data_IF_863180528154
#
_entry.id   IF_863180528154
#
_cell.length_a   1.000
_cell.length_b   1.000
_cell.length_c   1.000
_cell.angle_alpha   90.00
_cell.angle_beta   90.00
_cell.angle_gamma   90.00
#
_symmetry.space_group_name_H-M   'P 1'
#
loop_
_entity.id
_entity.type
_entity.pdbx_description
1 polymer ?
#
# COMPACT_ATOMS: atom_id res chain seq x y z
N UNK A 1 31.40 30.26 12.66
CA UNK A 1 32.08 29.20 12.22
C UNK A 1 32.86 27.99 12.84
N UNK A 2 31.68 27.53 13.76
CA UNK A 2 31.94 25.62 14.31
C UNK A 2 31.43 24.89 13.63
N UNK A 3 30.54 25.03 12.39
CA UNK A 3 29.43 23.72 11.43
C UNK A 3 29.96 23.68 10.35
N UNK A 4 31.32 23.80 10.40
CA UNK A 4 32.37 23.19 8.73
C UNK A 4 32.94 22.36 9.61
N UNK A 5 33.10 21.05 8.80
CA UNK A 5 33.71 19.70 8.71
C UNK A 5 35.38 20.52 8.24
N UNK A 6 36.38 19.90 9.23
CA UNK A 6 38.04 20.68 8.98
C UNK A 6 38.76 20.52 7.98
N UNK A 7 38.01 19.07 6.60
CA UNK A 7 38.41 19.09 5.97
C UNK A 7 38.26 20.22 4.25
N UNK A 8 37.87 20.99 4.70
CA UNK A 8 37.04 22.28 3.44
C UNK A 8 37.73 23.67 3.32
N UNK A 9 38.76 23.72 4.45
CA UNK A 9 39.55 24.93 5.31
C UNK A 9 40.28 25.73 3.66
N UNK A 10 39.77 26.49 2.70
CA UNK A 10 40.68 26.57 2.11
C UNK A 10 40.95 28.48 1.93
N UNK A 11 42.11 28.84 2.27
CA UNK A 11 42.24 29.96 2.76
C UNK A 11 43.12 30.78 3.32
N UNK A 12 44.03 31.48 3.51
CA UNK A 12 45.07 32.18 4.57
C UNK A 12 44.42 33.59 4.93
N UNK A 13 44.46 33.73 6.88
CA UNK A 13 43.53 35.38 6.76
C UNK A 13 44.55 36.46 6.37
N UNK A 14 43.79 37.04 5.24
CA UNK A 14 44.52 38.30 4.57
C UNK A 14 44.11 38.07 2.82
N UNK A 15 43.82 37.29 2.14
CA UNK A 15 43.23 37.02 0.81
C UNK A 15 42.19 36.13 0.43
N UNK A 16 40.81 37.18 0.67
CA UNK A 16 39.66 36.38 0.78
C UNK A 16 39.50 35.76 -0.88
N UNK A 17 39.94 34.22 -0.83
CA UNK A 17 39.95 33.70 -2.66
C UNK A 17 38.14 33.29 -2.65
N UNK A 18 38.02 33.79 -4.04
CA UNK A 18 36.40 34.13 -4.38
C UNK A 18 36.40 32.34 -4.50
N UNK A 19 35.21 31.50 -3.85
CA UNK A 19 34.64 30.45 -4.28
C UNK A 19 33.40 31.23 -4.98
N UNK A 20 33.36 30.64 -6.32
CA UNK A 20 32.41 30.55 -7.50
C UNK A 20 31.46 29.28 -6.66
N UNK A 21 29.65 29.52 -6.90
CA UNK A 21 29.43 28.73 -6.49
C UNK A 21 27.85 29.15 -7.61
N UNK A 22 27.91 28.56 -9.06
CA UNK A 22 27.08 28.67 -9.83
C UNK A 22 25.69 28.04 -9.93
N UNK A 23 25.57 26.89 -9.37
CA UNK A 23 24.38 26.22 -8.96
C UNK A 23 23.73 26.71 -7.96
N UNK A 24 23.46 27.99 -7.42
CA UNK A 24 22.96 28.11 -6.05
C UNK A 24 21.95 29.21 -6.26
N UNK A 25 20.45 29.13 -6.32
CA UNK A 25 19.80 30.48 -6.19
C UNK A 25 20.75 31.68 -5.32
N UNK A 26 20.62 33.11 -5.58
CA UNK A 26 21.13 34.33 -4.53
C UNK A 26 20.10 33.48 -3.46
N UNK A 27 18.63 33.49 -3.69
CA UNK A 27 17.92 33.86 -2.55
C UNK A 27 17.87 32.61 -0.97
N UNK A 28 17.95 31.46 -2.41
CA UNK A 28 18.22 30.14 -1.16
C UNK A 28 19.22 30.41 -0.47
N UNK A 29 21.20 30.97 -1.42
CA UNK A 29 22.15 30.84 -0.74
C UNK A 29 21.90 32.38 0.96
N UNK A 30 21.31 32.72 0.06
CA UNK A 30 20.88 34.01 1.47
C UNK A 30 20.38 33.58 2.59
N UNK A 31 19.70 32.91 2.48
CA UNK A 31 18.59 32.07 3.66
C UNK A 31 19.71 31.13 4.19
N UNK A 32 20.64 30.30 3.51
CA UNK A 32 21.17 29.51 3.97
C UNK A 32 22.58 30.15 4.81
N UNK A 33 22.89 31.28 4.63
CA UNK A 33 24.24 32.36 5.20
C UNK A 33 22.89 32.26 6.20
N UNK A 34 21.92 32.62 6.20
CA UNK A 34 21.21 33.53 7.65
C UNK A 34 21.05 32.70 9.07
N UNK A 35 20.78 31.43 8.21
CA UNK A 35 20.79 30.17 9.04
C UNK A 35 21.94 29.71 9.75
N UNK A 36 23.62 29.54 9.11
CA UNK A 36 24.13 30.17 9.86
C UNK A 36 25.00 30.79 10.87
N UNK A 37 24.02 32.21 10.78
CA UNK A 37 24.15 33.29 11.67
C UNK A 37 23.49 32.89 12.82
N UNK A 38 22.19 32.52 12.25
CA UNK A 38 21.17 33.12 13.18
C UNK A 38 21.05 31.47 14.03
N UNK A 39 20.56 30.30 13.30
CA UNK A 39 20.27 29.52 14.04
C UNK A 39 18.89 28.85 13.82
N UNK A 40 18.12 29.42 12.92
CA UNK A 40 17.15 29.71 12.22
C UNK A 40 16.63 30.06 10.99
N UNK A 41 15.72 29.27 10.55
CA UNK A 41 15.50 28.96 8.77
C UNK A 41 14.04 28.81 8.74
N UNK A 42 13.50 29.57 8.16
CA UNK A 42 12.07 29.44 7.52
C UNK A 42 12.20 28.59 5.92
N UNK A 43 11.51 27.09 6.39
CA UNK A 43 11.79 26.02 5.18
C UNK A 43 10.48 26.94 4.21
N UNK A 44 10.31 27.01 2.98
CA UNK A 44 9.69 26.76 2.16
C UNK A 44 9.95 25.98 0.76
N UNK A 45 9.03 25.63 0.54
CA UNK A 45 8.14 24.29 -0.39
C UNK A 45 9.23 24.65 -2.00
N UNK A 46 9.26 26.15 -2.25
CA UNK A 46 9.96 25.93 -3.65
C UNK A 46 11.53 25.80 -3.63
N UNK A 47 11.94 25.76 -2.40
CA UNK A 47 13.19 26.10 -2.28
C UNK A 47 14.29 24.71 -1.41
N UNK A 48 13.17 23.84 -0.62
CA UNK A 48 13.57 23.39 -0.07
C UNK A 48 14.92 21.78 -0.72
N UNK A 49 14.63 21.46 -1.87
CA UNK A 49 15.76 20.52 -2.26
C UNK A 49 16.80 20.83 -2.41
N UNK A 50 16.95 22.65 -3.27
CA UNK A 50 18.08 23.58 -3.10
C UNK A 50 18.82 22.92 -1.84
N UNK A 51 18.05 23.37 -0.80
CA UNK A 51 19.02 23.97 0.85
C UNK A 51 19.14 22.96 0.80
N UNK A 52 18.26 21.43 1.21
CA UNK A 52 19.33 19.89 1.27
C UNK A 52 20.25 19.66 0.45
N UNK A 53 20.92 19.97 -1.08
CA UNK A 53 21.69 19.87 -1.81
C UNK A 53 22.61 20.86 -1.43
N UNK A 54 22.73 21.84 -0.61
CA UNK A 54 23.71 23.20 0.10
C UNK A 54 23.95 22.38 1.37
N UNK A 55 22.59 22.21 2.49
CA UNK A 55 23.18 21.46 3.38
C UNK A 55 24.45 20.58 3.38
N UNK A 56 24.10 19.40 2.12
CA UNK A 56 25.12 18.44 2.04
C UNK A 56 25.98 18.63 1.81
N UNK A 57 26.62 19.27 0.53
CA UNK A 57 27.49 20.26 0.30
C UNK A 57 28.37 20.89 0.87
N UNK A 58 28.05 21.30 2.04
CA UNK A 58 28.37 22.15 3.15
C UNK A 58 29.09 21.41 4.30
N UNK A 59 28.22 20.23 4.44
CA UNK A 59 28.38 19.14 5.73
C UNK A 59 27.58 19.68 6.55
N UNK A 60 26.71 20.30 6.72
CA UNK A 60 25.44 20.71 7.77
C UNK A 60 24.40 19.74 8.12
N UNK A 61 24.71 18.62 8.98
CA UNK A 61 23.88 17.56 9.51
C UNK A 61 22.63 18.42 9.80
N UNK A 62 22.60 19.18 10.47
CA UNK A 62 21.50 19.58 11.52
C UNK A 62 20.20 20.48 10.45
N UNK A 63 20.67 20.94 9.39
CA UNK A 63 20.00 21.80 8.79
C UNK A 63 19.37 20.47 7.56
N UNK A 64 20.41 19.40 7.14
CA UNK A 64 20.38 18.55 6.37
C UNK A 64 18.70 17.49 7.42
N UNK A 65 18.63 17.49 8.53
CA UNK A 65 17.59 16.40 9.38
C UNK A 65 16.30 17.47 9.41
N UNK A 66 16.41 18.56 9.39
CA UNK A 66 15.51 19.79 9.39
C UNK A 66 14.71 19.63 8.47
N UNK A 67 15.34 19.85 7.28
CA UNK A 67 14.93 19.59 5.76
C UNK A 67 14.59 18.58 5.31
N UNK A 68 14.80 17.11 6.21
CA UNK A 68 14.75 15.75 5.46
C UNK A 68 12.95 15.42 6.57
N UNK A 69 12.61 16.03 7.84
CA UNK A 69 11.65 15.92 9.00
C UNK A 69 10.88 17.05 8.16
N UNK A 70 10.73 17.97 7.70
CA UNK A 70 10.20 18.95 7.32
C UNK A 70 9.28 18.44 5.53
N UNK A 71 10.40 17.73 5.27
CA UNK A 71 9.39 17.21 3.88
C UNK A 71 9.07 16.07 4.32
N UNK A 72 9.31 15.04 5.35
CA UNK A 72 8.46 13.90 5.78
C UNK A 72 7.11 14.49 6.28
N UNK A 73 7.13 15.97 6.92
CA UNK A 73 5.57 16.24 6.95
C UNK A 73 4.79 16.75 6.15
N UNK A 74 5.38 17.31 5.28
CA UNK A 74 4.97 18.28 4.06
C UNK A 74 4.34 16.64 2.86
N UNK A 75 5.06 15.22 3.06
CA UNK A 75 4.90 14.19 1.84
C UNK A 75 3.01 14.10 2.06
N UNK A 76 2.34 14.52 1.01
CA UNK A 76 0.76 14.17 0.66
C UNK A 76 0.55 13.41 -0.71
N UNK A 77 -0.44 13.09 -0.66
CA UNK A 77 -0.45 12.45 -1.91
C UNK A 77 -0.70 13.31 -3.14
N UNK A 78 -1.28 14.47 -2.62
CA UNK A 78 -1.29 15.80 -4.08
C UNK A 78 0.04 16.23 -4.17
N UNK A 79 0.97 16.49 -3.68
CA UNK A 79 2.88 16.76 -3.94
C UNK A 79 3.49 16.22 -3.92
N UNK A 80 3.47 14.85 -3.35
CA UNK A 80 4.48 13.51 -3.75
C UNK A 80 4.92 13.42 -5.27
N UNK A 81 4.39 13.53 -5.84
CA UNK A 81 4.79 13.77 -7.24
C UNK A 81 5.32 14.66 -7.73
N UNK A 82 5.22 16.18 -7.37
CA UNK A 82 6.04 17.31 -7.59
C UNK A 82 7.41 17.23 -6.67
N UNK A 83 6.95 16.82 -5.70
CA UNK A 83 8.42 16.80 -4.58
C UNK A 83 8.94 16.14 -5.71
N UNK A 84 8.81 14.57 -5.65
CA UNK A 84 9.80 13.71 -6.55
C UNK A 84 10.55 14.47 -7.69
N UNK A 85 9.59 15.62 -8.84
CA UNK A 85 10.19 15.70 -10.02
C UNK A 85 10.99 16.72 -9.58
N UNK A 86 10.69 17.22 -8.33
CA UNK A 86 12.22 18.30 -7.93
C UNK A 86 13.44 17.72 -7.22
N UNK A 87 12.97 16.52 -6.46
CA UNK A 87 14.24 15.93 -6.22
C UNK A 87 14.97 15.28 -6.90
N UNK A 88 14.50 14.70 -8.29
CA UNK A 88 15.00 14.57 -9.84
C UNK A 88 15.97 15.54 -10.38
N UNK A 89 15.28 16.89 -10.59
CA UNK A 89 15.62 17.99 -11.18
C UNK A 89 17.06 18.47 -10.29
N UNK A 90 16.69 18.24 -9.09
CA UNK A 90 17.79 18.41 -7.96
C UNK A 90 19.35 17.96 -8.32
N UNK A 91 18.50 16.54 -8.05
CA UNK A 91 19.82 15.54 -8.56
C UNK A 91 20.34 15.89 -9.65
N UNK A 92 20.63 16.24 -10.53
CA UNK A 92 21.22 16.40 -12.00
C UNK A 92 21.56 17.56 -11.71
N UNK A 93 20.78 19.09 -11.14
CA UNK A 93 21.42 20.25 -10.54
C UNK A 93 23.12 20.15 -9.70
N UNK A 94 23.23 19.53 -8.60
CA UNK A 94 24.04 19.48 -7.43
C UNK A 94 25.35 18.09 -7.75
N UNK A 95 25.92 18.44 -8.15
CA UNK A 95 27.50 17.64 -8.38
C UNK A 95 27.94 17.20 -6.85
N UNK A 96 26.98 16.06 -6.39
CA UNK A 96 27.64 15.18 -5.25
C UNK A 96 26.33 15.26 -4.15
N UNK A 97 25.31 15.52 -4.61
CA UNK A 97 23.72 15.71 -3.96
C UNK A 97 23.34 14.14 -4.14
N UNK A 98 23.87 13.01 -5.30
CA UNK A 98 22.99 11.48 -5.50
C UNK A 98 22.82 10.83 -4.71
N UNK A 99 23.72 10.64 -3.43
CA UNK A 99 23.29 10.12 -2.64
C UNK A 99 21.92 10.10 -1.35
N UNK A 100 22.32 11.31 -0.75
CA UNK A 100 21.16 12.08 0.08
C UNK A 100 19.71 12.16 -1.02
N UNK A 101 19.42 12.61 -2.34
CA UNK A 101 18.39 12.41 -3.29
C UNK A 101 18.07 10.97 -3.53
N UNK A 102 19.16 10.13 -3.40
CA UNK A 102 18.49 8.83 -3.87
C UNK A 102 17.75 8.12 -2.35
N UNK A 103 18.21 8.20 -1.20
CA UNK A 103 17.66 7.79 -0.39
C UNK A 103 16.55 8.60 -0.17
N UNK A 104 15.89 10.19 -0.62
CA UNK A 104 14.38 10.42 -0.49
C UNK A 104 14.40 9.93 -2.33
N UNK A 105 14.69 9.82 -2.67
CA UNK A 105 13.68 9.97 -4.30
C UNK A 105 12.77 8.03 -3.98
N UNK A 106 13.62 7.29 -3.00
CA UNK A 106 13.26 5.86 -2.86
C UNK A 106 12.08 5.66 -1.74
N UNK A 107 12.27 6.95 -0.53
CA UNK A 107 10.85 6.78 0.17
C UNK A 107 10.14 7.73 -0.75
N UNK A 108 9.80 8.72 -1.55
CA UNK A 108 9.20 9.37 -2.44
C UNK A 108 8.37 7.66 -2.55
N UNK A 109 9.28 7.15 -3.78
CA UNK A 109 8.41 6.56 -4.68
C UNK A 109 7.92 4.78 -3.53
N UNK A 110 7.99 4.88 -2.45
CA UNK A 110 8.01 4.10 -1.28
C UNK A 110 6.89 4.33 -0.93
N UNK A 111 6.26 5.97 -0.66
CA UNK A 111 4.86 6.79 -0.26
C UNK A 111 4.10 6.40 -1.30
N UNK A 112 4.53 6.94 -2.79
CA UNK A 112 4.22 6.66 -4.17
C UNK A 112 3.15 5.61 -4.04
N UNK A 113 4.00 4.34 -4.06
CA UNK A 113 3.73 3.19 -3.94
C UNK A 113 2.63 2.43 -3.21
N UNK A 114 2.73 3.20 -1.93
CA UNK A 114 1.54 2.66 -0.60
C UNK A 114 0.54 3.76 -1.01
N UNK A 115 0.61 4.71 -1.12
CA UNK A 115 -0.83 5.79 -1.76
C UNK A 115 -1.31 5.93 -3.20
N UNK A 116 -0.93 4.71 -3.84
CA UNK A 116 -0.61 4.95 -5.82
C UNK A 116 -2.18 5.34 -6.01
N UNK A 117 -3.52 4.58 -5.21
CA UNK A 117 -4.62 5.18 -5.48
C UNK A 117 -4.99 6.27 -5.82
N UNK A 118 -4.46 7.20 -4.01
CA UNK A 118 -4.77 8.37 -4.39
C UNK A 118 -4.47 9.35 -5.36
N UNK A 119 -2.32 8.89 -5.26
CA UNK A 119 -1.74 10.10 -6.32
C UNK A 119 -2.48 9.84 -7.49
N UNK A 120 -2.34 8.65 -8.60
CA UNK A 120 -3.11 8.50 -9.87
C UNK A 120 -4.00 9.26 -10.19
N UNK A 121 -5.03 9.87 -9.42
CA UNK A 121 -5.76 10.04 -9.61
C UNK A 121 -5.82 12.36 -9.89
N UNK A 122 -4.80 12.79 -8.99
CA UNK A 122 -3.80 13.87 -8.89
C UNK A 122 -3.45 14.55 -10.24
N UNK A 123 -3.83 16.22 -10.51
CA UNK A 123 -2.96 16.53 -11.78
C UNK A 123 -1.34 16.60 -11.14
N UNK A 124 -1.12 16.70 -10.53
CA UNK A 124 0.50 16.23 -9.98
C UNK A 124 0.87 15.16 -10.59
N UNK A 125 0.29 14.34 -10.46
CA UNK A 125 1.00 12.80 -11.91
C UNK A 125 0.65 13.02 -13.24
N UNK A 126 -0.41 13.12 -13.27
CA UNK A 126 -0.51 14.19 -14.95
C UNK A 126 0.98 15.09 -15.22
N UNK A 127 1.67 15.59 -14.46
CA UNK A 127 2.56 16.42 -14.85
C UNK A 127 3.81 15.94 -14.82
N UNK A 128 3.98 14.69 -14.17
CA UNK A 128 5.28 13.90 -14.18
C UNK A 128 6.14 14.18 -15.29
N UNK A 129 7.46 14.07 -15.24
CA UNK A 129 8.46 14.08 -16.76
C UNK A 129 8.18 12.23 -17.15
N UNK A 130 8.32 12.27 -18.32
CA UNK A 130 8.02 10.51 -18.79
C UNK A 130 9.65 9.97 -18.39
N UNK A 131 10.59 9.94 -17.82
CA UNK A 131 11.88 9.11 -17.40
C UNK A 131 11.33 8.80 -15.91
N UNK A 132 10.58 9.71 -14.94
CA UNK A 132 10.10 9.70 -13.73
C UNK A 132 9.04 8.49 -13.52
N UNK A 133 7.67 8.79 -14.83
CA UNK A 133 6.87 7.61 -15.03
C UNK A 133 7.49 6.34 -15.32
N UNK A 134 8.23 6.52 -16.07
CA UNK A 134 8.57 4.92 -16.64
C UNK A 134 9.58 4.51 -15.43
N UNK A 135 10.13 5.03 -14.36
CA UNK A 135 10.89 4.61 -13.49
C UNK A 135 9.85 4.15 -12.50
N UNK A 136 8.66 5.17 -12.58
CA UNK A 136 8.12 4.68 -11.32
C UNK A 136 6.98 3.44 -11.73
N UNK A 137 6.65 3.05 -13.23
CA UNK A 137 5.75 2.16 -13.90
C UNK A 137 7.20 0.60 -13.84
N UNK A 138 8.23 0.90 -14.19
CA UNK A 138 9.31 -0.02 -13.51
C UNK A 138 9.15 -0.96 -12.36
N UNK A 139 9.05 -0.06 -11.53
CA UNK A 139 8.48 -0.42 -10.12
C UNK A 139 7.73 -1.07 -9.94
N UNK A 140 8.20 -2.49 -9.04
CA UNK A 140 6.97 -3.69 -8.16
C UNK A 140 6.25 -3.14 -7.53
N UNK A 141 6.76 -1.93 -6.74
CA UNK A 141 6.11 -1.71 -5.44
C UNK A 141 5.07 -0.49 -5.77
N UNK A 142 4.19 -0.51 -7.05
CA UNK A 142 3.30 0.58 -7.01
C UNK A 142 2.21 -0.92 -7.07
N UNK A 143 1.54 -0.10 -5.68
CA UNK A 143 0.40 -0.77 -5.53
C UNK A 143 -0.84 -0.15 -6.03
N UNK A 144 -1.20 -0.74 -7.98
CA UNK A 144 -1.86 -0.65 -8.51
C UNK A 144 -1.94 -1.92 -9.06
N UNK A 145 -3.45 -2.88 -9.57
CA UNK A 145 -3.63 -3.31 -10.41
C UNK A 145 -3.04 -3.07 -11.81
N UNK A 146 -2.48 -3.64 -13.14
CA UNK A 146 -2.14 -3.09 -14.30
C UNK A 146 -3.22 -2.37 -14.92
N UNK A 147 -4.68 -2.95 -14.51
CA UNK A 147 -5.50 -2.21 -15.54
C UNK A 147 -5.97 -0.45 -15.08
N UNK A 148 -5.46 -0.44 -13.51
CA UNK A 148 -5.61 1.01 -12.96
C UNK A 148 -4.29 1.48 -13.19
N UNK A 149 -3.08 1.09 -13.74
CA UNK A 149 -1.84 1.76 -14.14
C UNK A 149 -2.08 2.17 -15.80
N UNK A 150 -2.78 0.90 -16.32
CA UNK A 150 -2.75 1.38 -18.09
C UNK A 150 -3.81 2.98 -17.83
N UNK A 151 -4.96 2.97 -17.07
CA UNK A 151 -6.02 4.09 -17.18
C UNK A 151 -5.19 5.22 -16.85
N UNK A 152 -3.77 5.26 -15.57
CA UNK A 152 -3.11 5.88 -15.24
C UNK A 152 -1.96 6.55 -16.03
N UNK A 153 -1.58 6.00 -16.78
CA UNK A 153 -0.65 5.85 -17.84
C UNK A 153 -1.56 6.44 -19.33
N UNK A 154 -2.71 6.31 -19.69
CA UNK A 154 -3.43 6.73 -20.72
C UNK A 154 -3.83 8.12 -20.13
N UNK A 155 -4.29 8.03 -18.89
CA UNK A 155 -4.50 9.86 -18.75
C UNK A 155 -3.57 11.13 -18.36
N UNK A 156 -2.69 10.57 -18.49
CA UNK A 156 -1.11 11.31 -17.69
C UNK A 156 -0.77 11.75 -20.10
N UNK A 157 -1.17 10.61 -20.61
CA UNK A 157 -0.58 10.74 -22.10
C UNK A 157 -1.99 11.70 -22.69
N UNK A 158 -2.85 11.46 -22.20
CA UNK A 158 -4.03 12.56 -22.97
C UNK A 158 -3.51 14.05 -22.18
N UNK A 159 -3.08 14.22 -20.61
CA UNK A 159 -3.05 15.35 -20.74
C UNK A 159 -1.96 16.36 -21.37
N UNK A 160 -0.48 15.34 -21.76
CA UNK A 160 0.49 15.86 -22.15
C UNK A 160 0.00 15.79 -24.10
N UNK A 161 -0.62 15.40 -24.12
CA UNK A 161 -1.69 15.64 -25.55
C UNK A 161 -2.39 16.71 -25.81
N UNK A 162 -2.77 16.83 -24.36
CA UNK A 162 -4.03 18.50 -24.22
C UNK A 162 -5.30 17.68 -24.77
N UNK A 163 -5.66 16.34 -24.78
CA UNK A 163 -6.65 15.85 -25.17
C UNK A 163 -7.82 14.88 -24.26
N UNK A 164 -8.85 15.98 -24.04
CA UNK A 164 -10.09 15.64 -23.05
C UNK A 164 -11.20 14.85 -23.53
N UNK A 165 -10.93 14.00 -24.75
CA UNK A 165 -12.01 13.38 -25.36
C UNK A 165 -12.02 11.84 -25.11
N UNK A 166 -12.89 11.05 -24.72
CA UNK A 166 -12.89 10.01 -24.38
C UNK A 166 -12.36 9.23 -25.84
N UNK A 167 -11.92 7.83 -25.36
CA UNK A 167 -11.01 7.34 -26.40
C UNK A 167 -12.28 6.99 -28.11
N UNK A 168 -13.15 6.86 -27.94
CA UNK A 168 -13.99 6.40 -28.50
C UNK A 168 -14.24 7.82 -30.01
N UNK A 169 -13.90 9.24 -29.20
CA UNK A 169 -14.02 9.82 -30.03
C UNK A 169 -12.50 10.81 -30.85
N UNK A 170 -11.56 10.25 -30.44
CA UNK A 170 -10.42 10.21 -31.37
C UNK A 170 -10.23 10.81 -32.60
N UNK A 171 -9.68 12.39 -33.03
CA UNK A 171 -8.97 12.26 -34.39
C UNK A 171 -7.95 11.52 -34.38
N UNK A 172 -7.74 10.86 -35.84
CA UNK A 172 -6.18 10.42 -35.98
C UNK A 172 -5.05 10.80 -35.59
N UNK A 173 -5.27 12.44 -35.56
CA UNK A 173 -4.34 13.31 -35.40
C UNK A 173 -3.99 13.43 -34.02
N UNK A 174 -5.13 12.97 -33.06
CA UNK A 174 -4.96 13.21 -31.58
C UNK A 174 -4.63 11.89 -31.09
N UNK A 175 -4.99 10.82 -31.50
CA UNK A 175 -4.36 9.15 -31.63
C UNK A 175 -2.74 9.05 -31.61
N UNK A 176 -2.17 9.67 -32.74
CA UNK A 176 -1.09 9.27 -33.28
C UNK A 176 -0.18 10.45 -32.12
N UNK A 177 -0.64 11.40 -31.82
CA UNK A 177 0.13 12.49 -30.75
C UNK A 177 0.15 11.56 -29.54
N UNK A 178 -0.91 11.09 -29.12
CA UNK A 178 -0.80 10.45 -27.80
C UNK A 178 -0.03 8.95 -27.63
N UNK A 179 -0.50 8.61 -28.95
CA UNK A 179 0.91 7.29 -29.28
C UNK A 179 1.97 7.57 -29.45
N UNK A 180 2.67 9.32 -29.77
CA UNK A 180 3.80 9.19 -29.31
C UNK A 180 4.38 9.91 -28.08
N UNK A 181 3.33 10.23 -27.01
CA UNK A 181 4.00 10.34 -25.57
C UNK A 181 3.69 8.71 -24.69
N UNK A 182 2.80 7.91 -25.57
CA UNK A 182 2.78 6.40 -24.82
C UNK A 182 4.10 5.29 -25.18
N UNK A 183 4.79 5.82 -26.27
CA UNK A 183 5.65 5.25 -26.67
C UNK A 183 6.84 5.28 -25.97
N UNK A 184 7.35 4.02 -25.53
CA UNK A 184 8.55 3.75 -24.63
C UNK A 184 7.76 3.72 -22.87
N UNK A 185 7.07 4.38 -22.78
CA UNK A 185 6.24 4.04 -21.58
C UNK A 185 5.58 2.70 -21.46
N UNK A 186 4.42 2.48 -22.64
CA UNK A 186 3.92 1.24 -22.62
C UNK A 186 4.83 -0.10 -22.62
N UNK A 187 5.86 0.04 -22.73
CA UNK A 187 7.11 -1.17 -22.79
C UNK A 187 6.82 -1.82 -21.45
N UNK A 188 6.72 -1.01 -20.20
CA UNK A 188 6.75 -1.03 -18.58
C UNK A 188 5.55 -0.90 -18.44
N UNK A 189 4.30 -1.23 -19.08
CA UNK A 189 3.21 -1.56 -18.40
C UNK A 189 2.85 -2.80 -18.81
N UNK A 190 2.73 -3.70 -17.78
CA UNK A 190 2.50 -5.41 -17.69
C UNK A 190 1.13 -5.96 -18.23
N UNK A 191 0.71 -5.43 -19.93
CA UNK A 191 -0.10 -6.14 -20.49
C UNK A 191 -0.99 -7.31 -20.37
N UNK A 192 0.23 -8.32 -20.16
CA UNK A 192 -0.66 -9.87 -19.89
C UNK A 192 -1.47 -9.69 -18.60
N UNK A 193 -0.99 -8.84 -18.05
CA UNK A 193 -2.13 -8.93 -16.32
C UNK A 193 -2.97 -8.18 -16.31
N UNK A 194 -3.71 -7.54 -17.61
CA UNK A 194 -4.77 -6.97 -17.92
C UNK A 194 -5.95 -7.74 -17.93
N UNK A 195 -7.14 -7.64 -17.24
CA UNK A 195 -8.41 -8.62 -17.48
C UNK A 195 -8.73 -8.09 -19.42
N UNK A 196 -8.91 -9.25 -19.81
CA UNK A 196 -9.59 -9.85 -21.79
C UNK A 196 -10.55 -8.49 -22.03
N UNK A 197 -11.44 -8.51 -21.13
CA UNK A 197 -12.51 -7.25 -21.93
C UNK A 197 -12.10 -5.79 -21.21
N UNK A 198 -10.98 -5.86 -20.21
CA UNK A 198 -10.58 -4.20 -20.55
C UNK A 198 -9.58 -3.75 -21.40
N UNK A 199 -8.96 -5.17 -21.56
CA UNK A 199 -7.95 -5.26 -22.88
C UNK A 199 -8.74 -4.38 -24.30
N UNK A 200 -9.63 -5.66 -24.54
CA UNK A 200 -10.53 -5.37 -25.87
C UNK A 200 -11.11 -3.98 -25.83
N UNK A 201 -12.10 -3.31 -24.70
CA UNK A 201 -13.04 -2.07 -24.94
C UNK A 201 -11.55 -1.01 -24.94
N UNK A 202 -10.83 -1.42 -24.03
CA UNK A 202 -9.95 0.00 -23.46
C UNK A 202 -8.43 0.53 -24.53
N UNK A 203 -7.65 -1.04 -24.30
CA UNK A 203 -6.26 -1.33 -24.93
C UNK A 203 -6.58 -1.36 -25.99
N UNK A 204 -7.42 -2.01 -26.87
CA UNK A 204 -7.24 -2.42 -27.90
C UNK A 204 -7.46 -1.13 -29.31
N UNK A 205 -8.53 -0.60 -28.87
CA UNK A 205 -8.53 1.17 -29.31
C UNK A 205 -7.75 2.13 -29.79
N UNK A 206 -6.84 1.94 -28.81
CA UNK A 206 -5.60 3.10 -28.98
C UNK A 206 -4.99 2.77 -29.43
N UNK A 207 -4.27 1.69 -30.57
CA UNK A 207 -4.13 1.28 -30.97
C UNK A 207 -2.63 1.49 -30.97
N UNK A 208 -2.02 1.73 -30.05
CA UNK A 208 -0.27 1.97 -29.68
C UNK A 208 0.25 0.27 -29.03
N UNK A 209 -0.73 -0.96 -29.22
CA UNK A 209 -0.13 -2.26 -28.61
C UNK A 209 0.37 -2.78 -29.99
N UNK A 210 1.69 -2.92 -29.68
CA UNK A 210 2.43 -3.74 -30.85
C UNK A 210 1.75 -5.09 -31.54
N UNK A 211 1.42 -5.17 -32.19
CA UNK A 211 0.30 -6.54 -32.97
C UNK A 211 0.71 -7.78 -32.70
N UNK A 212 2.19 -7.96 -32.04
CA UNK A 212 2.58 -8.65 -31.73
C UNK A 212 2.12 -9.82 -30.32
N UNK A 213 2.07 -8.79 -29.35
CA UNK A 213 1.88 -8.75 -28.44
C UNK A 213 -0.19 -8.76 -27.85
N UNK A 214 -0.65 -8.59 -28.85
CA UNK A 214 -2.04 -8.77 -29.49
C UNK A 214 -2.46 -10.40 -29.73
N UNK A 215 -1.38 -10.81 -30.61
CA UNK A 215 -0.89 -12.11 -31.22
C UNK A 215 -0.75 -13.37 -30.19
N UNK A 216 0.37 -12.78 -29.23
CA UNK A 216 0.54 -14.01 -27.95
C UNK A 216 -0.58 -13.94 -27.13
N UNK A 217 -1.53 -13.11 -27.07
CA UNK A 217 -3.00 -12.68 -26.03
C UNK A 217 -3.84 -14.24 -26.69
N UNK A 218 -3.94 -13.44 -28.18
CA UNK A 218 -5.17 -14.26 -28.98
C UNK A 218 -4.61 -15.97 -29.37
N UNK A 219 -3.65 -16.25 -29.19
CA UNK A 219 -3.22 -17.80 -29.52
C UNK A 219 -3.13 -18.11 -28.16
N UNK A 220 -3.13 -17.36 -26.82
CA UNK A 220 -3.45 -18.33 -25.95
C UNK A 220 -4.84 -18.29 -25.67
N UNK A 221 -5.82 -17.90 -26.40
CA UNK A 221 -7.26 -17.61 -26.20
C UNK A 221 -8.28 -18.90 -27.16
N UNK A 222 -7.68 -19.18 -27.79
CA UNK A 222 -7.98 -20.28 -28.80
C UNK A 222 -7.14 -21.99 -28.81
N UNK A 223 -8.05 -22.73 -27.82
CA UNK A 223 -7.51 -24.12 -27.62
C UNK A 223 -7.49 -24.93 -28.50
N UNK A 224 -8.22 -25.22 -30.05
CA UNK A 224 -7.88 -25.72 -30.81
C UNK A 224 -7.24 -25.13 -31.72
N UNK A 225 -6.18 -26.12 -32.54
CA UNK A 225 -4.87 -26.13 -33.05
C UNK A 225 -4.01 -26.91 -33.44
N UNK A 226 -4.01 -28.86 -33.34
CA UNK A 226 -3.61 -29.39 -33.68
C UNK A 226 -1.70 -29.14 -33.94
N UNK A 227 -1.22 -28.96 -32.72
CA UNK A 227 0.21 -28.90 -33.14
C UNK A 227 0.65 -29.78 -31.37
N UNK A 228 1.30 -30.87 -31.31
CA UNK A 228 1.29 -31.65 -29.61
C UNK A 228 3.15 -31.28 -29.77
N UNK A 229 3.09 -29.75 -29.37
CA UNK A 229 4.22 -29.08 -28.73
C UNK A 229 3.96 -29.06 -26.83
N UNK A 230 4.24 -30.26 -26.15
CA UNK A 230 3.90 -30.31 -24.83
C UNK A 230 4.33 -29.51 -24.39
N UNK A 231 5.13 -28.30 -23.79
CA UNK A 231 6.14 -27.82 -22.97
C UNK A 231 6.11 -26.45 -22.88
N UNK A 232 5.51 -25.15 -23.68
CA UNK A 232 5.65 -24.02 -23.54
C UNK A 232 4.42 -23.55 -23.60
N UNK A 233 3.70 -23.48 -22.73
CA UNK A 233 2.21 -22.44 -22.11
C UNK A 233 1.49 -22.12 -20.90
N UNK A 234 2.36 -22.16 -20.28
CA UNK A 234 1.56 -21.48 -18.60
C UNK A 234 0.27 -20.85 -18.89
N UNK A 235 -0.35 -21.38 -17.76
CA UNK A 235 -1.40 -20.93 -17.65
C UNK A 235 -1.51 -19.64 -16.57
N UNK A 236 -2.09 -18.45 -17.21
CA UNK A 236 -2.14 -17.73 -15.58
C UNK A 236 -2.80 -17.05 -15.12
N UNK A 237 -4.48 -17.24 -15.99
CA UNK A 237 -5.35 -16.40 -14.82
C UNK A 237 -6.44 -17.76 -13.96
N UNK A 238 -5.60 -18.66 -13.78
CA UNK A 238 -6.71 -19.10 -12.84
C UNK A 238 -6.01 -20.88 -12.50
N UNK A 239 -5.13 -20.67 -11.40
CA UNK A 239 -3.93 -21.83 -10.81
C UNK A 239 -3.67 -21.41 -9.64
N UNK A 240 -4.35 -22.20 -8.39
CA UNK A 240 -4.57 -22.05 -7.37
C UNK A 240 -2.90 -21.58 -6.83
N UNK A 241 -2.81 -21.35 -5.54
CA UNK A 241 -1.54 -20.74 -4.63
C UNK A 241 -0.44 -21.48 -4.60
N UNK A 242 -0.19 -22.62 -5.06
CA UNK A 242 0.91 -23.07 -5.04
C UNK A 242 1.90 -23.09 -6.24
N UNK A 243 1.93 -22.51 -6.86
CA UNK A 243 2.94 -21.83 -7.88
C UNK A 243 3.71 -20.87 -8.02
N UNK A 244 4.03 -20.22 -6.78
CA UNK A 244 3.99 -19.31 -6.63
C UNK A 244 5.72 -18.67 -7.12
N UNK A 245 6.52 -19.73 -6.98
CA UNK A 245 8.20 -19.95 -6.84
C UNK A 245 8.46 -19.71 -8.31
N UNK A 246 8.05 -20.17 -9.31
CA UNK A 246 9.14 -20.51 -10.62
C UNK A 246 8.80 -19.20 -11.58
N UNK A 247 8.63 -18.15 -12.15
CA UNK A 247 8.87 -17.34 -13.17
C UNK A 247 9.36 -16.28 -12.80
N UNK A 248 10.69 -15.78 -13.17
CA UNK A 248 11.61 -15.48 -13.33
C UNK A 248 11.34 -14.12 -14.19
N UNK A 249 10.50 -13.78 -15.38
CA UNK A 249 9.86 -12.55 -15.79
C UNK A 249 9.15 -11.86 -15.54
N UNK A 250 9.72 -10.72 -14.96
CA UNK A 250 8.95 -9.35 -14.89
C UNK A 250 8.12 -9.25 -15.49
N UNK A 251 7.69 -9.17 -16.31
CA UNK A 251 6.73 -9.20 -17.48
C UNK A 251 4.64 -10.29 -16.82
N UNK A 252 4.96 -11.15 -16.26
CA UNK A 252 4.59 -12.01 -16.02
C UNK A 252 4.25 -12.29 -14.57
N UNK A 253 4.93 -11.46 -13.51
CA UNK A 253 4.73 -10.98 -11.94
C UNK A 253 3.36 -10.14 -11.85
N UNK A 254 2.27 -10.15 -11.23
CA UNK A 254 1.84 -8.69 -10.59
C UNK A 254 2.41 -8.18 -9.82
N UNK A 255 1.97 -6.72 -9.80
CA UNK A 255 2.73 -6.14 -9.14
C UNK A 255 2.18 -6.03 -7.74
N UNK A 256 3.12 -5.59 -6.73
CA UNK A 256 2.37 -5.63 -5.54
C UNK A 256 1.34 -5.45 -5.59
N UNK A 257 0.37 -6.11 -4.50
CA UNK A 257 -0.79 -5.65 -5.38
C UNK A 257 -1.47 -4.26 -4.08
N UNK A 258 -2.63 -3.37 -4.10
CA UNK A 258 -3.03 -2.65 -3.56
C UNK A 258 -3.03 -2.74 -2.53
N UNK A 259 -2.56 -2.07 -1.57
CA UNK A 259 -2.28 -1.88 0.57
C UNK A 259 -3.71 -1.93 0.47
N UNK A 260 -4.92 -2.94 0.86
CA UNK A 260 -5.87 -3.41 0.84
C UNK A 260 -6.36 -2.90 2.45
N UNK A 261 -4.93 -3.01 3.35
CA UNK A 261 -4.95 -2.96 4.89
C UNK A 261 -3.72 -1.50 5.48
N UNK A 262 -4.30 -0.37 4.68
CA UNK A 262 -3.15 0.30 5.02
C UNK A 262 -2.49 0.59 6.52
N UNK A 263 -1.23 0.75 6.95
CA UNK A 263 -1.10 0.69 8.09
C UNK A 263 -0.86 -0.38 8.69
N UNK A 264 -1.85 -1.63 8.39
CA UNK A 264 -1.54 -2.98 9.28
C UNK A 264 0.12 -3.31 8.92
N UNK A 265 0.42 -3.98 10.42
CA UNK A 265 1.80 -3.97 11.04
C UNK A 265 1.62 -5.86 10.58
N UNK A 266 0.95 -6.74 10.85
CA UNK A 266 0.55 -7.99 10.80
C UNK A 266 0.46 -8.34 9.26
N UNK A 267 -0.23 -7.92 8.59
CA UNK A 267 -0.12 -8.07 7.57
C UNK A 267 0.64 -7.06 6.37
N UNK A 268 1.61 -7.18 6.98
CA UNK A 268 2.69 -5.97 6.18
C UNK A 268 3.04 -6.08 4.84
N UNK A 269 4.22 -5.57 4.43
CA UNK A 269 3.87 -6.17 2.53
C UNK A 269 4.17 -7.62 2.26
N UNK A 270 5.26 -8.94 3.03
CA UNK A 270 5.41 -9.55 2.51
C UNK A 270 3.84 -11.14 2.27
N UNK A 271 3.29 -10.32 3.09
CA UNK A 271 1.52 -11.52 3.39
C UNK A 271 0.14 -10.70 2.62
N UNK A 272 0.96 -10.06 1.58
CA UNK A 272 -0.40 -9.62 0.34
C UNK A 272 -1.17 -10.28 0.03
N UNK A 273 -0.99 -11.58 -0.28
CA UNK A 273 -1.60 -12.74 -0.51
C UNK A 273 -3.12 -12.79 0.60
N UNK A 274 -2.57 -12.81 1.64
CA UNK A 274 -3.58 -13.05 2.87
C UNK A 274 -4.72 -11.83 2.59
N UNK A 275 -4.15 -10.43 2.41
CA UNK A 275 -5.38 -9.20 2.00
C UNK A 275 -6.51 -9.44 1.20
N UNK A 276 -5.83 -10.52 -0.03
CA UNK A 276 -6.72 -10.60 -1.23
C UNK A 276 -7.64 -11.84 -0.68
N UNK A 277 -7.24 -12.81 0.23
CA UNK A 277 -8.30 -13.65 0.74
C UNK A 277 -9.22 -12.90 1.46
N UNK A 278 -8.64 -11.73 2.36
CA UNK A 278 -9.64 -11.31 3.58
C UNK A 278 -11.01 -10.81 2.23
N UNK A 279 -10.46 -10.07 1.64
CA UNK A 279 -11.76 -9.08 0.41
C UNK A 279 -11.81 -10.12 -0.40
N UNK A 280 -11.76 -11.24 -0.54
CA UNK A 280 -12.37 -12.46 -1.40
C UNK A 280 -13.58 -13.20 -0.79
N UNK A 281 -13.36 -13.08 0.83
CA UNK A 281 -14.42 -13.41 1.75
C UNK A 281 -15.26 -12.45 1.97
N UNK A 282 -14.65 -11.43 2.01
CA UNK A 282 -15.73 -10.22 2.31
C UNK A 282 -16.72 -9.84 0.72
N UNK A 283 -16.74 -10.28 -0.22
CA UNK A 283 -17.01 -10.38 -1.42
C UNK A 283 -17.12 -9.13 -2.59
N UNK A 284 -16.10 -8.37 -1.73
CA UNK A 284 -16.27 -7.51 -2.43
C UNK A 284 -14.26 -6.78 -3.05
N UNK A 285 -14.02 -7.31 -3.83
CA UNK A 285 -12.41 -7.38 -4.28
C UNK A 285 -11.38 -6.17 -4.10
N UNK A 286 -11.92 -5.30 -4.95
CA UNK A 286 -11.35 -3.63 -4.23
C UNK A 286 -11.44 -3.22 -3.48
N UNK A 287 -12.18 -3.84 -1.95
CA UNK A 287 -12.51 -3.02 -0.79
C UNK A 287 -11.20 -2.48 -0.28
N UNK A 288 -10.92 -1.18 0.06
CA UNK A 288 -9.84 -0.83 1.00
C UNK A 288 -10.40 -0.29 2.85
N UNK A 289 -9.70 -0.81 3.25
CA UNK A 289 -9.63 -0.92 4.96
C UNK A 289 -8.90 -0.09 5.42
N UNK A 290 -9.51 0.32 6.73
CA UNK A 290 -9.05 1.38 7.88
C UNK A 290 -8.84 1.20 8.82
N UNK A 291 -7.43 1.23 9.67
CA UNK A 291 -7.11 0.67 11.07
C UNK A 291 -7.96 1.45 12.59
N UNK A 292 -8.72 1.43 13.06
CA UNK A 292 -9.57 1.46 13.39
C UNK A 292 -8.82 1.57 15.30
N UNK A 293 -8.20 0.39 15.14
CA UNK A 293 -7.64 -0.13 16.86
C UNK A 293 -6.42 -0.69 16.21
N UNK A 294 -5.64 -0.78 16.93
CA UNK A 294 -4.25 -1.50 17.27
C UNK A 294 -3.81 -2.07 18.92
N UNK A 295 -3.88 -2.75 18.97
CA UNK A 295 -2.99 -2.99 21.14
C UNK A 295 -1.41 -2.63 20.93
N UNK A 296 -0.74 -2.59 20.14
CA UNK A 296 0.74 -2.21 20.55
C UNK A 296 0.57 -0.97 20.65
N UNK A 297 -0.01 0.29 19.57
CA UNK A 297 -0.21 1.84 19.68
C UNK A 297 -1.51 2.27 20.38
N UNK A 298 -2.38 1.80 21.13
CA UNK A 298 -3.54 2.57 21.35
C UNK A 298 -3.38 1.82 22.77
N UNK A 299 -3.08 0.62 23.21
CA UNK A 299 -2.60 -0.12 24.59
C UNK A 299 -3.61 -1.67 24.81
N UNK A 300 -3.02 -2.58 25.12
CA UNK A 300 -3.83 -3.65 25.46
C UNK A 300 -4.81 -4.02 26.11
N UNK A 301 -5.05 -2.69 26.76
CA UNK A 301 -6.45 -2.25 27.79
C UNK A 301 -8.18 -2.85 27.20
N UNK A 302 -8.93 -3.77 27.58
CA UNK A 302 -9.96 -4.27 26.68
C UNK A 302 -10.53 -2.41 27.01
N UNK A 303 -10.76 -1.73 28.19
CA UNK A 303 -10.92 -0.12 27.63
C UNK A 303 -10.74 0.86 26.76
N UNK A 304 -9.24 0.38 26.72
CA UNK A 304 -8.93 0.89 24.99
C UNK A 304 -9.64 0.43 23.95
N UNK A 305 -9.76 -0.86 23.80
CA UNK A 305 -10.59 -1.58 22.80
C UNK A 305 -11.94 -1.26 22.66
N UNK A 306 -12.80 -1.09 23.92
CA UNK A 306 -14.20 -0.54 23.64
C UNK A 306 -14.38 1.13 23.24
N UNK A 307 -12.70 2.18 23.83
CA UNK A 307 -13.35 3.24 23.62
C UNK A 307 -12.98 3.60 21.72
N UNK A 308 -12.41 2.39 21.17
CA UNK A 308 -12.21 2.62 19.47
C UNK A 308 -13.14 1.66 18.54
N UNK A 309 -13.77 0.80 19.56
CA UNK A 309 -14.66 0.15 18.86
C UNK A 309 -15.84 -0.09 18.58
N UNK A 310 -16.32 0.40 19.68
CA UNK A 310 -17.75 0.54 20.28
C UNK A 310 -18.80 1.12 19.56
N UNK A 311 -19.58 0.71 18.68
CA UNK A 311 -20.50 0.84 17.36
C UNK A 311 -19.74 0.89 16.24
N UNK A 312 -18.46 0.00 16.12
CA UNK A 312 -18.01 0.19 14.72
C UNK A 312 -18.48 -0.93 13.84
N UNK A 313 -18.98 -0.89 13.12
CA UNK A 313 -19.11 -1.84 11.74
C UNK A 313 -18.94 -1.56 10.65
N UNK A 314 -19.17 -2.83 9.33
CA UNK A 314 -18.40 -4.19 9.63
C UNK A 314 -17.12 -3.95 10.25
N UNK A 315 -16.44 -4.87 10.99
CA UNK A 315 -15.26 -5.32 11.82
C UNK A 315 -14.49 -6.54 10.97
N UNK A 316 -13.43 -6.45 10.86
CA UNK A 316 -12.17 -7.09 10.90
C UNK A 316 -11.39 -7.29 11.89
N UNK A 317 -11.30 -8.60 12.48
CA UNK A 317 -10.53 -8.18 13.80
C UNK A 317 -9.30 -9.62 13.34
N UNK A 318 -8.30 -8.93 13.26
CA UNK A 318 -6.80 -9.91 12.99
C UNK A 318 -6.44 -9.66 14.08
N UNK A 319 -5.44 -10.73 14.70
CA UNK A 319 -5.25 -11.43 15.43
C UNK A 319 -3.36 -12.53 15.08
N UNK A 320 -2.21 -11.58 16.16
CA UNK A 320 -1.09 -12.11 15.78
C UNK A 320 -0.72 -13.03 17.54
N UNK A 321 -0.49 -14.19 17.02
CA UNK A 321 0.13 -15.32 17.83
C UNK A 321 1.45 -15.12 18.65
N UNK A 322 2.00 -15.28 19.57
CA UNK A 322 3.07 -16.06 19.45
C UNK A 322 4.08 -16.29 18.72
N UNK A 323 4.01 -17.18 18.07
CA UNK A 323 4.39 -18.36 17.20
C UNK A 323 4.37 -18.20 15.85
N UNK A 324 4.18 -16.73 15.14
CA UNK A 324 3.94 -16.34 14.59
C UNK A 324 2.07 -16.57 13.72
N UNK A 325 1.33 -17.56 14.65
CA UNK A 325 0.54 -17.62 13.57
C UNK A 325 -0.79 -16.34 13.57
N UNK A 326 -1.08 -16.20 12.80
CA UNK A 326 -2.26 -15.47 12.43
C UNK A 326 -3.68 -15.93 12.36
N UNK A 327 -4.72 -15.31 12.64
CA UNK A 327 -6.18 -15.69 12.63
C UNK A 327 -6.73 -14.18 13.52
N UNK A 328 -8.47 -14.28 12.99
CA UNK A 328 -8.93 -13.61 13.36
C UNK A 328 -10.61 -13.85 13.26
N UNK A 329 -11.59 -12.90 13.16
CA UNK A 329 -12.65 -12.86 13.12
C UNK A 329 -13.13 -11.33 12.07
N UNK A 330 -14.31 -11.99 11.74
CA UNK A 330 -15.04 -11.07 10.96
C UNK A 330 -16.64 -10.88 11.55
N UNK A 331 -16.96 -9.27 11.81
CA UNK A 331 -17.99 -8.91 11.92
C UNK A 331 -18.99 -7.70 11.58
N UNK A 332 -20.15 -8.65 11.16
CA UNK A 332 -21.05 -7.82 10.62
C UNK A 332 -21.95 -6.55 11.36
N UNK A 333 -21.94 -6.99 12.53
CA UNK A 333 -22.50 -6.16 13.49
C UNK A 333 -21.51 -5.14 14.67
N UNK A 334 -22.03 -4.26 15.21
CA UNK A 334 -21.41 -3.56 16.05
C UNK A 334 -20.58 -4.43 17.48
N UNK A 335 -19.72 -3.35 17.85
CA UNK A 335 -19.67 -4.04 19.60
C UNK A 335 -20.15 -3.03 20.20
N UNK A 336 -20.85 -3.47 21.01
CA UNK A 336 -22.38 -2.54 22.02
C UNK A 336 -23.22 -2.55 21.62
N UNK A 337 -24.37 -2.36 22.42
CA UNK A 337 -24.70 -1.99 23.12
C UNK A 337 -25.83 -1.93 23.89
N UNK A 338 -26.72 -2.72 24.88
CA UNK A 338 -27.58 -2.84 25.95
C UNK A 338 -27.42 -3.82 26.81
N UNK A 339 -27.46 -2.80 28.26
CA UNK A 339 -27.73 -2.76 29.40
C UNK A 339 -26.79 -3.80 30.34
N UNK A 340 -25.81 -2.62 30.31
CA UNK A 340 -24.56 -3.40 31.38
C UNK A 340 -24.10 -4.79 31.89
N UNK A 341 -24.45 -5.35 31.02
CA UNK A 341 -24.07 -6.72 31.35
C UNK A 341 -23.95 -7.76 29.87
N UNK A 342 -23.09 -8.64 30.32
CA UNK A 342 -23.09 -9.76 28.81
C UNK A 342 -24.08 -10.41 28.30
N UNK A 343 -23.91 -9.89 26.47
CA UNK A 343 -25.14 -10.10 26.29
C UNK A 343 -24.25 -10.49 24.59
N UNK A 344 -25.14 -11.26 24.10
CA UNK A 344 -24.99 -11.98 22.49
C UNK A 344 -26.22 -10.62 21.92
N UNK A 345 -25.18 -10.91 20.57
CA UNK A 345 -25.51 -9.93 19.61
C UNK A 345 -25.70 -11.16 17.96
N UNK A 346 -26.72 -10.93 17.90
CA UNK A 346 -26.93 -12.17 16.60
C UNK A 346 -26.49 -11.77 15.09
N UNK A 347 -25.48 -12.30 14.49
CA UNK A 347 -25.05 -11.75 13.33
C UNK A 347 -25.41 -13.03 11.82
N UNK A 348 -25.64 -12.62 11.06
CA UNK A 348 -25.67 -13.16 9.72
C UNK A 348 -24.56 -13.92 8.81
N UNK A 349 -23.40 -12.80 9.19
CA UNK A 349 -22.35 -13.24 7.93
C UNK A 349 -21.28 -12.83 8.97
N UNK A 350 -20.97 -13.52 9.98
CA UNK A 350 -19.63 -13.30 11.20
C UNK A 350 -19.02 -14.69 10.23
N UNK A 351 -17.58 -14.62 10.95
CA UNK A 351 -16.74 -15.76 10.51
C UNK A 351 -15.79 -15.43 11.47
N UNK A 352 -15.30 -17.04 11.36
CA UNK A 352 -13.26 -16.70 12.09
C UNK A 352 -13.34 -17.44 11.22
N UNK A 353 -11.49 -16.73 11.19
CA UNK A 353 -10.43 -17.50 10.17
C UNK A 353 -9.26 -17.74 10.54
N UNK A 354 -8.34 -18.15 9.64
CA UNK A 354 -7.02 -18.41 10.24
C UNK A 354 -6.59 -18.28 8.67
N UNK A 355 -5.22 -17.57 8.77
CA UNK A 355 -4.21 -17.38 7.66
C UNK A 355 -3.10 -17.95 7.58
N UNK A 356 -2.95 -17.89 9.20
CA UNK A 356 -1.17 -18.79 9.30
C UNK A 356 -1.60 -19.56 10.61
N UNK A 357 -1.05 -20.88 10.35
CA UNK A 357 -1.46 -22.20 11.61
C UNK A 357 -0.25 -23.09 11.66
N UNK A 358 -0.13 -23.81 12.77
CA UNK A 358 0.89 -24.52 13.21
C UNK A 358 0.71 -26.19 12.08
N UNK A 359 -0.32 -25.95 11.17
CA UNK A 359 -0.64 -27.72 10.64
C UNK A 359 -0.49 -27.73 9.14
N UNK A 360 0.29 -26.14 8.86
CA UNK A 360 0.38 -26.05 7.18
C UNK A 360 -1.09 -26.00 6.37
N UNK A 361 -1.99 -26.20 7.01
CA UNK A 361 -3.62 -25.65 6.48
C UNK A 361 -3.58 -24.31 5.99
N UNK A 362 -3.79 -24.31 4.54
CA UNK A 362 -4.64 -22.94 4.14
C UNK A 362 -5.20 -22.01 4.63
N UNK A 363 -5.04 -20.99 3.86
CA UNK A 363 -6.33 -19.88 4.72
C UNK A 363 -7.58 -20.51 4.70
N UNK A 364 -8.28 -20.75 6.19
CA UNK A 364 -9.43 -21.44 6.13
C UNK A 364 -10.63 -20.36 7.09
N UNK A 365 -11.91 -20.36 6.47
CA UNK A 365 -12.65 -19.60 7.00
C UNK A 365 -13.77 -20.77 7.46
N UNK A 366 -14.31 -20.11 8.88
CA UNK A 366 -14.82 -20.96 9.71
C UNK A 366 -16.48 -19.78 9.62
N UNK A 367 -17.61 -20.28 8.87
CA UNK A 367 -18.67 -19.88 8.66
C UNK A 367 -19.19 -20.09 10.07
N UNK A 368 -20.23 -18.79 10.67
CA UNK A 368 -21.27 -19.34 11.64
C UNK A 368 -22.33 -20.06 11.67
N UNK A 369 -22.35 -21.02 12.53
CA UNK A 369 -23.62 -22.06 12.61
C UNK A 369 -24.71 -21.73 13.70
N UNK A 370 -24.07 -20.86 14.75
CA UNK A 370 -25.45 -20.70 16.01
C UNK A 370 -25.43 -18.95 15.65
N UNK A 371 -26.25 -18.82 14.64
CA UNK A 371 -26.26 -17.02 14.79
C UNK A 371 -26.82 -15.99 15.66
N UNK A 372 -27.50 -16.96 16.24
CA UNK A 372 -28.39 -15.79 17.69
C UNK A 372 -26.82 -15.46 18.42
N UNK A 373 -25.96 -16.66 18.68
CA UNK A 373 -24.73 -16.50 19.47
C UNK A 373 -23.23 -16.01 18.95
N UNK A 374 -23.54 -15.01 17.89
CA UNK A 374 -22.15 -14.90 16.82
C UNK A 374 -21.40 -14.21 17.86
N UNK A 375 -21.92 -13.14 18.63
CA UNK A 375 -20.08 -12.08 19.34
C UNK A 375 -21.27 -11.61 20.67
N UNK A 376 -19.82 -11.88 21.71
CA UNK A 376 -20.60 -11.41 22.95
C UNK A 376 -19.78 -10.05 23.25
N UNK A 377 -20.55 -8.99 23.64
CA UNK A 377 -20.19 -8.13 24.84
C UNK A 377 -20.14 -8.27 25.56
N UNK A 378 -18.76 -7.85 26.44
CA UNK A 378 -18.31 -7.51 27.74
C UNK A 378 -17.61 -6.45 27.64
N UNK A 379 -17.71 -5.78 29.62
CA UNK A 379 -17.17 -4.31 29.28
C UNK A 379 -15.78 -4.31 29.94
N UNK A 380 -15.47 -5.80 30.60
CA UNK A 380 -13.85 -5.59 30.68
C UNK A 380 -13.17 -6.53 29.72
N UNK A 381 -13.47 -7.30 28.76
CA UNK A 381 -12.64 -8.02 27.92
C UNK A 381 -12.80 -7.43 26.38
N UNK A 382 -11.86 -8.04 25.53
CA UNK A 382 -12.02 -7.57 24.34
C UNK A 382 -12.66 -8.33 23.83
N UNK A 383 -12.58 -8.54 22.04
CA UNK A 383 -13.57 -9.05 20.70
C UNK A 383 -13.76 -10.65 21.59
N UNK A 384 -15.15 -10.96 21.43
CA UNK A 384 -15.36 -12.11 21.39
C UNK A 384 -16.49 -12.92 20.67
N UNK A 385 -15.88 -13.73 20.31
CA UNK A 385 -16.98 -14.44 19.00
C UNK A 385 -17.36 -15.68 19.91
N UNK A 386 -18.28 -15.63 19.32
CA UNK A 386 -19.43 -17.03 20.21
C UNK A 386 -19.63 -17.44 21.82
N UNK A 387 -20.69 -17.98 21.29
CA UNK A 387 -21.12 -18.22 22.66
C UNK A 387 -20.12 -19.28 23.59
N UNK A 388 -19.63 -19.91 23.15
CA UNK A 388 -18.45 -20.65 23.32
C UNK A 388 -16.95 -20.10 23.59
N UNK A 389 -16.92 -18.72 23.49
CA UNK A 389 -16.17 -18.12 23.50
C UNK A 389 -15.10 -18.64 21.81
N UNK A 390 -15.66 -19.08 21.17
CA UNK A 390 -14.69 -19.56 19.90
C UNK A 390 -13.37 -18.99 19.90
N UNK A 391 -13.45 -17.66 20.03
CA UNK A 391 -12.25 -16.67 20.08
C UNK A 391 -12.34 -15.22 20.96
N UNK A 392 -11.86 -15.50 21.91
CA UNK A 392 -11.56 -14.33 22.97
C UNK A 392 -10.20 -14.05 23.79
N UNK A 393 -10.45 -12.38 23.24
CA UNK A 393 -9.68 -11.99 23.28
C UNK A 393 -9.19 -10.91 24.92
N UNK A 394 -8.44 -11.21 25.97
CA UNK A 394 -8.27 -10.92 27.01
C UNK A 394 -7.95 -9.40 26.91
N UNK A 395 -8.10 -8.86 28.55
CA UNK A 395 -7.06 -7.57 28.41
C UNK A 395 -5.87 -7.64 28.99
N UNK A 396 -5.12 -6.88 28.67
CA UNK A 396 -3.56 -7.05 28.43
C UNK A 396 -2.93 -8.51 28.21
N UNK A 397 -3.97 -8.92 27.28
CA UNK A 397 -3.22 -9.82 26.38
C UNK A 397 -1.84 -10.25 25.91
N UNK A 398 -1.40 -9.33 26.22
CA UNK A 398 0.25 -9.43 25.83
C UNK A 398 1.45 -9.91 26.86
N UNK A 399 0.91 -9.75 28.53
CA UNK A 399 1.62 -10.21 29.21
C UNK A 399 0.74 -11.61 29.81
N UNK A 400 -0.24 -11.69 29.93
CA UNK A 400 -1.46 -13.15 30.47
C UNK A 400 -1.78 -13.85 29.18
N UNK A 401 -1.99 -14.96 29.72
CA UNK A 401 -1.97 -16.06 29.23
C UNK A 401 -3.81 -16.34 29.14
N UNK A 402 -4.66 -15.54 29.39
CA UNK A 402 -5.82 -15.72 29.95
C UNK A 402 -7.07 -15.48 28.26
N UNK A 403 -6.81 -15.22 26.93
CA UNK A 403 -7.03 -15.28 25.84
C UNK A 403 -7.69 -16.58 25.79
N UNK A 404 -8.82 -17.41 24.87
CA UNK A 404 -8.76 -18.73 24.69
C UNK A 404 -9.21 -19.03 23.71
N UNK A 405 -9.72 -19.72 23.17
CA UNK A 405 -10.03 -20.44 21.62
C UNK A 405 -11.24 -21.87 21.97
N UNK A 406 -12.09 -21.63 22.25
CA UNK A 406 -13.18 -22.81 22.39
C UNK A 406 -13.58 -23.22 21.05
N UNK A 407 -12.80 -23.43 19.78
CA UNK A 407 -13.71 -23.77 18.45
C UNK A 407 -13.51 -25.36 18.52
N UNK A 408 -14.78 -26.22 17.91
CA UNK A 408 -16.10 -24.82 17.27
C UNK A 408 -17.12 -25.45 18.29
N UNK A 409 -17.92 -23.98 18.58
CA UNK A 409 -18.94 -24.27 19.56
C UNK A 409 -20.00 -23.54 18.64
N UNK A 410 -19.86 -22.28 18.41
CA UNK A 410 -20.26 -21.46 17.94
C UNK A 410 -20.11 -20.95 16.22
N UNK A 411 -19.32 -20.93 15.99
CA UNK A 411 -18.36 -21.30 14.60
C UNK A 411 -18.34 -22.48 14.05
N UNK A 412 -18.09 -23.16 12.58
CA UNK A 412 -17.63 -24.02 12.54
C UNK A 412 -17.12 -23.86 10.72
N UNK A 413 -16.26 -25.21 10.49
CA UNK A 413 -16.23 -25.87 9.12
C UNK A 413 -15.05 -26.67 9.05
N UNK A 414 -14.37 -26.97 7.80
CA UNK A 414 -13.82 -27.97 7.73
C UNK A 414 -12.43 -27.76 8.15
N UNK A 415 -12.00 -28.56 9.44
CA UNK A 415 -11.34 -28.90 10.18
C UNK A 415 -10.78 -28.21 11.57
N UNK A 416 -12.21 -27.37 11.49
CA UNK A 416 -12.30 -26.41 13.09
C UNK A 416 -11.82 -26.94 14.20
N UNK A 417 -10.84 -26.38 14.69
CA UNK A 417 -10.11 -27.04 15.69
C UNK A 417 -9.67 -25.50 16.57
N UNK A 418 -9.47 -25.69 17.96
CA UNK A 418 -8.56 -24.51 18.58
C UNK A 418 -7.65 -24.52 18.19
N UNK A 419 -6.77 -26.03 17.89
CA UNK A 419 -5.27 -26.16 17.84
C UNK A 419 -4.99 -25.45 16.19
N UNK A 420 -6.34 -25.26 15.29
CA UNK A 420 -5.92 -24.69 14.00
C UNK A 420 -5.63 -23.30 14.54
N UNK A 421 -6.80 -22.51 15.45
CA UNK A 421 -6.86 -20.95 15.11
C UNK A 421 -5.33 -20.72 15.99
N UNK A 422 -5.40 -20.99 17.22
CA UNK A 422 -3.95 -20.80 18.04
C UNK A 422 -2.76 -21.75 18.78
N UNK A 423 -3.20 -22.88 18.30
CA UNK A 423 -2.52 -24.23 18.67
C UNK A 423 -2.99 -24.77 20.14
N UNK A 424 -3.32 -24.26 20.89
CA UNK A 424 -3.33 -24.15 22.58
C UNK A 424 -4.56 -23.78 22.91
N UNK A 425 -5.57 -24.55 23.73
CA UNK A 425 -6.31 -23.62 24.45
C UNK A 425 -6.66 -22.25 24.98
N UNK A 426 -5.63 -21.87 25.92
CA UNK A 426 -4.92 -20.80 25.80
C UNK A 426 -3.80 -20.33 25.18
N UNK A 427 -3.78 -18.96 24.98
CA UNK A 427 -2.59 -18.39 24.48
C UNK A 427 -2.42 -16.82 24.99
N UNK A 428 -1.46 -16.68 24.52
CA UNK A 428 -0.49 -14.95 24.60
C UNK A 428 -0.74 -14.28 23.05
N UNK A 429 -1.17 -13.22 23.01
CA UNK A 429 -1.17 -12.55 21.92
C UNK A 429 -0.23 -11.17 21.61
N UNK A 430 0.59 -10.98 20.75
CA UNK A 430 1.39 -10.21 20.56
C UNK A 430 1.04 -8.96 19.89
N UNK A 431 0.08 -8.75 19.02
CA UNK A 431 -0.64 -7.61 18.81
C UNK A 431 -2.01 -8.41 18.26
N UNK A 432 -3.01 -7.85 18.08
CA UNK A 432 -3.93 -7.55 17.12
C UNK A 432 -4.68 -6.18 16.54
N UNK A 433 -5.09 -5.96 15.83
CA UNK A 433 -5.63 -5.53 14.82
C UNK A 433 -7.20 -5.34 14.60
N UNK A 434 -7.91 -4.16 14.37
CA UNK A 434 -9.32 -4.08 14.04
C UNK A 434 -9.44 -3.03 12.87
N UNK A 435 -9.75 -3.33 11.74
CA UNK A 435 -10.25 -2.69 10.37
C UNK A 435 -11.80 -2.44 10.19
N UNK A 436 -12.44 -1.04 9.80
CA UNK A 436 -13.20 -1.26 9.07
C UNK A 436 -13.46 -0.80 7.73
N UNK A 437 -14.10 -1.04 7.10
CA UNK A 437 -14.35 -0.57 5.24
C UNK A 437 -13.97 1.20 5.51
N UNK A 438 -13.11 1.29 4.78
CA UNK A 438 -12.62 3.06 4.51
C UNK A 438 -14.00 4.28 3.48
N UNK A 439 -14.93 2.95 2.46
CA UNK A 439 -15.92 3.71 2.30
C UNK A 439 -16.99 2.83 2.65
N UNK A 440 -18.11 3.29 3.34
CA UNK A 440 -19.81 2.72 3.43
C UNK A 440 -20.15 2.02 2.11
N UNK A 441 -20.34 0.59 1.97
CA UNK A 441 -20.63 -0.54 1.35
C UNK A 441 -22.14 0.78 0.33
N UNK A 442 -22.17 0.65 -1.10
CA UNK A 442 -23.66 1.40 -1.18
C UNK A 442 -24.72 0.87 -1.33
N UNK A 443 -25.10 1.26 -0.37
CA UNK A 443 -26.45 0.60 0.15
C UNK A 443 -27.42 -0.20 -0.96
N UNK A 444 -26.99 -1.43 -0.82
CA UNK A 444 -28.33 -1.97 -1.39
C UNK A 444 -29.58 -1.50 -1.35
N UNK A 445 -30.33 -0.29 -2.39
CA UNK A 445 -31.59 -0.14 -2.26
C UNK A 445 -32.03 -1.42 -2.64
N UNK A 446 -32.73 -2.17 -2.00
CA UNK A 446 -34.07 -2.98 -2.15
C UNK A 446 -35.26 -2.56 -2.31
#
# INVERSE_FOLDING_TARGET
CKNFTAAKRIGTAGNPTPVRMPHAHPETFRQFIRYIYTGMIILQDSGIFEMLGLAQELGIEELWRSCEEHVSVTLSPGNACALLTAALEAQERVPGGKAACSSFIEKCFAFIGENAMDTVKTTAFCNLPKDALVKLISSDYLGLEEEDVWRAVLNWAKYQAGVTQPTQHWTEEERMRVCQHLSGVINHVRLLLIDSQVFAEEVEPTGAVPIEMSLERYEFFNPDRSSGSKFLRYRYAALPSKYSEVCSDKRLQPRVSPFLFPGSQILSRDKVGFQRVLNQWYGVSKQGWRLVYRASTHGYSAASFHRHCDNVCPTYVIVLGVRGEICGGFSDVPWGKTNSKAQYIASEKSFLFTLTNNQDVPPTKFDIVKKSFAICYHPDIGPIFGAGADLLISSNCNVNKESYSNLPHSYDGDHASNQLLMGDYHFSVIDYEVFTPSHPAPKSNH
#
